data_IF_533868269078
#
_entry.id   IF_533868269078
#
_cell.length_a   1.000
_cell.length_b   1.000
_cell.length_c   1.000
_cell.angle_alpha   90.00
_cell.angle_beta   90.00
_cell.angle_gamma   90.00
#
_symmetry.space_group_name_H-M   'P 1'
#
loop_
_entity.id
_entity.type
_entity.pdbx_description
1 polymer ?
#
# COMPACT_ATOMS: atom_id res chain seq x y z
N UNK A 1 -22.50 10.11 -28.06
CA UNK A 1 -22.88 10.59 -26.78
C UNK A 1 -22.24 10.24 -25.69
N UNK A 2 -21.20 10.80 -25.00
CA UNK A 2 -20.36 10.53 -24.33
C UNK A 2 -21.01 9.58 -22.89
N UNK A 3 -19.75 8.40 -22.96
CA UNK A 3 -19.71 7.37 -22.11
C UNK A 3 -20.32 8.41 -20.82
N UNK A 4 -21.28 8.76 -19.86
CA UNK A 4 -21.04 9.21 -18.27
C UNK A 4 -20.16 8.56 -17.41
N UNK A 5 -18.98 8.80 -16.82
CA UNK A 5 -18.18 8.35 -15.70
C UNK A 5 -19.09 8.82 -14.67
N UNK A 6 -19.37 7.46 -13.77
CA UNK A 6 -20.14 7.38 -12.29
C UNK A 6 -18.29 8.07 -11.51
N UNK A 7 -18.92 8.97 -10.60
CA UNK A 7 -17.98 9.68 -9.97
C UNK A 7 -18.29 9.75 -8.29
N UNK A 8 -17.70 9.37 -7.35
CA UNK A 8 -19.11 9.27 -6.03
C UNK A 8 -17.79 10.14 -5.18
N UNK A 9 -18.82 10.70 -4.24
CA UNK A 9 -17.51 11.46 -3.43
C UNK A 9 -16.81 10.51 -2.23
N UNK A 10 -15.69 10.51 -1.79
CA UNK A 10 -14.79 9.52 -1.10
C UNK A 10 -15.22 9.39 0.11
N UNK A 11 -14.62 8.72 0.90
CA UNK A 11 -15.23 8.50 2.60
C UNK A 11 -15.07 9.58 2.99
N UNK A 12 -15.89 10.57 4.23
CA UNK A 12 -15.59 11.58 4.80
C UNK A 12 -14.16 11.99 5.56
N UNK A 13 -13.69 10.94 5.76
CA UNK A 13 -12.30 10.74 6.79
C UNK A 13 -11.26 10.58 5.64
N UNK A 14 -11.54 10.76 4.26
CA UNK A 14 -10.18 10.52 3.45
C UNK A 14 -9.12 11.28 3.25
N UNK A 15 -7.79 11.12 3.25
CA UNK A 15 -7.08 10.06 2.82
C UNK A 15 -7.42 9.51 4.70
N UNK A 16 -7.55 8.32 5.57
CA UNK A 16 -7.42 8.29 6.70
C UNK A 16 -6.35 7.65 7.26
N UNK A 17 -5.14 7.39 6.43
CA UNK A 17 -3.34 7.55 7.12
C UNK A 17 -3.04 8.46 6.49
N UNK A 18 -2.28 8.78 7.59
CA UNK A 18 -1.34 10.09 7.01
C UNK A 18 0.12 8.95 6.66
N UNK A 19 0.58 9.68 5.86
CA UNK A 19 1.59 9.14 5.29
C UNK A 19 2.73 10.47 4.19
N UNK A 20 3.51 10.17 3.86
CA UNK A 20 4.58 11.06 3.13
C UNK A 20 3.57 11.24 1.32
N UNK A 21 2.96 11.65 1.10
CA UNK A 21 2.16 11.87 -0.01
C UNK A 21 0.92 13.08 -0.35
N UNK A 22 1.49 13.39 -1.65
CA UNK A 22 0.69 15.13 -2.13
C UNK A 22 -0.56 14.33 -2.47
N UNK A 23 -1.81 14.91 -2.29
CA UNK A 23 -3.66 15.42 -2.64
C UNK A 23 -3.60 16.12 -3.42
N UNK A 24 -4.18 15.06 -4.54
CA UNK A 24 -4.66 15.91 -5.78
C UNK A 24 -6.33 16.24 -5.64
N UNK A 25 -6.57 15.39 -7.05
CA UNK A 25 -7.93 15.11 -7.33
C UNK A 25 -8.44 14.18 -6.64
N UNK A 26 -9.60 14.25 -5.83
CA UNK A 26 -9.86 12.79 -5.33
C UNK A 26 -10.83 12.58 -6.41
N UNK A 27 -11.56 12.80 -7.37
CA UNK A 27 -12.06 12.29 -8.22
C UNK A 27 -11.30 11.68 -9.45
N UNK A 28 -10.04 11.59 -9.42
CA UNK A 28 -9.06 11.01 -9.68
C UNK A 28 -9.24 9.22 -10.35
N UNK A 29 -8.88 8.66 -11.29
CA UNK A 29 -9.07 7.47 -11.11
C UNK A 29 -7.14 7.10 -10.84
N UNK A 30 -6.45 7.42 -10.33
CA UNK A 30 -4.99 6.93 -9.89
C UNK A 30 -4.15 7.70 -9.07
N UNK A 31 -3.57 6.76 -8.51
CA UNK A 31 -3.09 7.11 -7.80
C UNK A 31 -1.47 6.45 -7.85
N UNK A 32 -0.29 7.25 -7.61
CA UNK A 32 1.06 6.96 -7.34
C UNK A 32 1.84 6.43 -6.65
N UNK A 33 2.39 5.64 -6.30
CA UNK A 33 3.37 5.52 -5.25
C UNK A 33 4.68 4.84 -5.84
N UNK A 34 5.76 5.61 -5.15
CA UNK A 34 7.11 5.48 -5.84
C UNK A 34 8.44 5.28 -5.18
N UNK A 35 8.27 3.95 -4.71
CA UNK A 35 9.00 2.93 -4.02
C UNK A 35 10.32 4.30 -3.50
N UNK A 36 10.73 4.58 -2.11
CA UNK A 36 11.56 5.36 -1.69
C UNK A 36 13.28 3.98 -1.05
N UNK A 37 14.36 4.20 -1.18
CA UNK A 37 15.34 3.14 -0.41
C UNK A 37 16.25 4.09 0.16
N UNK A 38 16.02 5.04 0.45
CA UNK A 38 16.85 6.44 1.46
C UNK A 38 15.53 6.64 2.78
N UNK A 39 16.64 7.45 3.67
CA UNK A 39 15.96 7.84 5.13
C UNK A 39 15.02 8.76 4.94
N UNK A 40 14.14 9.83 5.50
CA UNK A 40 13.39 10.66 5.02
C UNK A 40 14.32 11.78 5.10
N UNK A 41 15.35 12.17 5.50
CA UNK A 41 16.06 13.08 5.71
C UNK A 41 16.90 13.07 4.15
N UNK A 42 17.24 12.10 3.53
CA UNK A 42 17.96 12.16 2.54
C UNK A 42 17.73 11.30 1.24
N UNK A 43 16.04 11.76 0.77
CA UNK A 43 14.99 11.60 -0.17
C UNK A 43 16.06 12.23 -1.47
N UNK A 44 16.56 11.93 -2.94
CA UNK A 44 16.82 11.90 -3.95
C UNK A 44 16.14 13.35 -4.55
N UNK A 45 16.15 14.51 -5.12
CA UNK A 45 15.60 15.53 -5.55
C UNK A 45 14.53 14.96 -7.10
N UNK A 46 15.29 13.50 -7.41
CA UNK A 46 14.41 13.08 -8.58
C UNK A 46 12.96 12.07 -7.84
N UNK A 47 13.06 11.71 -6.70
CA UNK A 47 12.15 11.01 -6.04
C UNK A 47 11.08 12.08 -5.93
N UNK A 48 11.56 13.16 -5.05
CA UNK A 48 10.44 14.15 -4.73
C UNK A 48 10.29 14.68 -6.17
N UNK A 49 10.70 15.14 -7.43
CA UNK A 49 9.95 15.03 -8.57
C UNK A 49 8.78 13.85 -9.48
N UNK A 50 9.06 13.00 -8.97
CA UNK A 50 8.54 11.61 -9.55
C UNK A 50 7.21 11.76 -8.56
N UNK A 51 7.07 12.11 -7.42
CA UNK A 51 6.01 12.40 -6.71
C UNK A 51 5.08 13.60 -6.84
N UNK A 52 5.73 14.99 -7.46
CA UNK A 52 4.98 16.02 -7.55
C UNK A 52 4.61 15.44 -9.43
N UNK A 53 5.11 15.09 -9.65
CA UNK A 53 4.77 14.62 -11.29
C UNK A 53 3.54 14.38 -10.99
N UNK A 54 3.01 13.29 -10.14
CA UNK A 54 1.84 12.41 -10.40
C UNK A 54 0.58 13.39 -9.91
N UNK A 55 0.80 14.31 -9.11
CA UNK A 55 -0.35 14.99 -8.20
C UNK A 55 -0.22 16.11 -9.82
N UNK A 56 0.79 17.04 -10.11
CA UNK A 56 0.62 17.95 -11.15
C UNK A 56 0.13 17.32 -12.17
N UNK A 57 0.04 16.12 -12.74
CA UNK A 57 -0.66 15.93 -13.86
C UNK A 57 -2.46 15.05 -13.74
N UNK A 58 -2.51 15.14 -12.21
CA UNK A 58 -4.05 15.02 -11.40
C UNK A 58 -4.21 13.26 -10.98
N UNK A 59 -3.08 13.13 -10.77
CA UNK A 59 -3.64 11.56 -9.65
C UNK A 59 -4.57 11.95 -8.18
N UNK A 60 -4.97 11.70 -7.54
CA UNK A 60 -5.69 11.75 -6.49
C UNK A 60 -4.55 11.32 -5.74
N UNK A 61 -3.94 10.40 -5.54
CA UNK A 61 -2.83 10.37 -4.62
C UNK A 61 -1.56 10.73 -5.09
N UNK A 62 -0.38 10.53 -4.80
CA UNK A 62 1.07 10.32 -4.88
C UNK A 62 1.92 10.91 -4.00
N UNK A 63 3.17 9.33 -3.59
CA UNK A 63 3.74 9.44 -2.60
C UNK A 63 4.81 8.41 -2.68
N UNK A 64 5.41 8.30 -1.16
CA UNK A 64 6.30 7.34 -1.66
C UNK A 64 5.84 6.11 -0.33
N UNK A 65 6.51 5.01 -0.87
CA UNK A 65 6.04 3.61 -0.09
C UNK A 65 7.78 3.16 0.04
N UNK A 66 8.19 3.45 1.38
CA UNK A 66 9.04 2.18 2.38
C UNK A 66 9.22 1.23 2.50
N UNK A 67 8.30 0.59 3.45
CA UNK A 67 8.15 -0.88 3.89
C UNK A 67 7.25 -1.90 3.33
N UNK A 68 7.20 -2.97 3.73
CA UNK A 68 6.51 -4.02 2.92
C UNK A 68 5.29 -4.38 3.43
N UNK A 69 5.21 -3.59 4.49
CA UNK A 69 4.07 -3.92 5.72
C UNK A 69 3.16 -2.59 6.11
N UNK A 70 3.59 -1.55 6.67
CA UNK A 70 2.75 -0.67 7.34
C UNK A 70 2.92 0.33 6.18
N UNK A 71 3.66 0.47 5.43
CA UNK A 71 3.21 1.48 3.88
C UNK A 71 2.37 0.72 3.43
N UNK A 72 2.65 -0.54 2.82
CA UNK A 72 1.50 -0.92 2.64
C UNK A 72 -0.27 -0.98 2.93
N UNK A 73 -0.09 -1.10 4.21
CA UNK A 73 -1.48 -0.96 4.70
C UNK A 73 -2.19 0.18 4.76
N UNK A 74 -1.36 1.30 4.63
CA UNK A 74 -1.78 2.83 5.04
C UNK A 74 -2.30 3.01 3.73
N UNK A 75 -1.45 2.28 2.23
CA UNK A 75 -1.91 2.46 1.33
C UNK A 75 -3.22 1.98 0.85
N UNK A 76 -3.55 0.81 1.15
CA UNK A 76 -4.94 -0.23 1.29
C UNK A 76 -5.70 0.90 1.92
N UNK A 77 -5.75 1.27 3.18
CA UNK A 77 -6.96 2.28 3.74
C UNK A 77 -7.27 3.41 3.19
N UNK A 78 -5.97 4.03 2.87
CA UNK A 78 -6.21 5.49 1.74
C UNK A 78 -7.10 5.08 0.34
N UNK A 79 -6.70 3.82 -0.17
CA UNK A 79 -7.49 3.58 -1.82
C UNK A 79 -8.92 2.99 -1.44
N UNK A 80 -9.31 1.83 -0.82
CA UNK A 80 -10.51 2.25 0.15
C UNK A 80 -11.37 2.52 0.80
N UNK A 81 -11.37 3.87 0.97
CA UNK A 81 -11.55 5.06 0.86
C UNK A 81 -12.16 5.84 0.10
N UNK A 82 -11.68 6.17 -0.96
CA UNK A 82 -11.78 6.55 -2.49
C UNK A 82 -11.89 5.43 -3.78
N UNK A 83 -13.32 4.89 -3.73
CA UNK A 83 -13.78 4.13 -4.77
C UNK A 83 -13.45 4.59 -6.46
N UNK A 84 -13.33 6.56 -6.80
CA UNK A 84 -12.57 6.42 -7.91
C UNK A 84 -11.63 6.17 -7.96
N UNK A 85 -10.40 6.05 -7.17
CA UNK A 85 -9.16 5.59 -7.57
C UNK A 85 -9.04 4.08 -7.91
N UNK A 86 -8.56 3.83 -9.25
CA UNK A 86 -8.93 2.67 -9.83
C UNK A 86 -7.45 1.99 -10.53
N UNK A 87 -6.23 3.09 -10.20
CA UNK A 87 -5.02 2.62 -10.98
C UNK A 87 -4.08 3.08 -9.58
N UNK A 88 -3.49 2.24 -9.65
CA UNK A 88 -2.32 2.64 -9.02
C UNK A 88 -0.79 1.82 -9.72
N UNK A 89 -0.39 4.02 -10.11
CA UNK A 89 1.31 3.26 -10.96
C UNK A 89 2.59 3.32 -9.95
N UNK A 90 2.90 1.92 -10.16
CA UNK A 90 4.15 1.52 -8.98
C UNK A 90 5.65 2.51 -9.92
N UNK A 91 6.55 3.00 -9.62
CA UNK A 91 7.62 3.72 -10.00
C UNK A 91 8.42 3.63 -9.03
N UNK A 92 9.91 4.01 -8.91
CA UNK A 92 10.77 4.35 -8.31
C UNK A 92 11.53 3.25 -8.74
N UNK A 93 12.80 3.26 -7.31
CA UNK A 93 14.05 2.31 -7.52
C UNK A 93 13.05 0.76 -6.60
N UNK A 94 14.51 0.28 -6.32
CA UNK A 94 13.85 -1.06 -5.14
C UNK A 94 14.34 -0.67 -3.84
N UNK A 95 13.45 -1.00 -2.89
CA UNK A 95 14.64 -1.04 -2.04
C UNK A 95 15.11 -1.82 -0.94
N UNK A 96 16.32 -2.04 -1.51
CA UNK A 96 17.39 -3.38 -1.23
C UNK A 96 17.79 -3.40 0.19
N UNK A 97 17.33 -4.49 0.82
CA UNK A 97 16.90 -5.04 1.86
C UNK A 97 15.48 -5.44 2.56
N UNK A 98 14.82 -4.42 2.03
CA UNK A 98 13.16 -4.79 2.22
C UNK A 98 12.43 -5.13 1.21
N UNK A 99 12.82 -4.70 0.17
CA UNK A 99 12.24 -5.93 -1.09
C UNK A 99 10.51 -4.89 -1.24
N UNK A 100 10.57 -3.58 -1.13
CA UNK A 100 9.00 -3.22 -1.06
C UNK A 100 8.44 -3.23 -2.01
N UNK A 101 8.93 -3.01 -3.68
CA UNK A 101 8.68 -3.04 -4.89
C UNK A 101 8.21 -4.47 -4.90
N UNK A 102 9.28 -5.22 -4.72
CA UNK A 102 8.86 -6.78 -4.93
C UNK A 102 7.48 -7.43 -4.45
N UNK A 103 7.36 -6.72 -2.86
CA UNK A 103 6.26 -7.17 -1.91
C UNK A 103 5.24 -6.62 -2.68
N UNK A 104 4.95 -5.09 -2.77
CA UNK A 104 3.81 -4.95 -3.50
C UNK A 104 3.21 -5.07 -4.98
N UNK A 105 4.33 -5.75 -6.07
CA UNK A 105 3.92 -6.35 -7.27
C UNK A 105 3.19 -7.91 -6.75
N UNK A 106 4.10 -8.39 -5.61
CA UNK A 106 3.55 -9.91 -4.99
C UNK A 106 2.19 -9.49 -4.93
N UNK A 107 1.79 -9.12 -3.91
CA UNK A 107 0.56 -8.74 -3.50
C UNK A 107 -0.82 -8.56 -4.33
N UNK A 108 -0.59 -7.71 -5.59
CA UNK A 108 -1.12 -7.75 -6.87
C UNK A 108 -1.36 -9.12 -7.56
N UNK A 109 -0.20 -9.58 -7.68
CA UNK A 109 0.08 -11.05 -8.49
C UNK A 109 -0.83 -12.22 -7.56
N UNK A 110 -0.51 -12.27 -6.43
CA UNK A 110 -0.53 -13.85 -5.13
C UNK A 110 -1.69 -13.54 -4.31
N UNK A 111 -1.96 -12.12 -3.80
CA UNK A 111 -2.81 -11.84 -3.08
C UNK A 111 -2.05 -12.06 -1.35
N UNK A 112 -2.84 -12.34 -0.37
CA UNK A 112 -2.18 -13.01 1.04
C UNK A 112 -2.66 -14.54 1.14
N UNK A 113 -1.90 -14.80 2.23
CA UNK A 113 -2.22 -16.24 3.14
C UNK A 113 -3.34 -15.89 3.88
N UNK A 114 -3.88 -17.01 4.89
CA UNK A 114 -4.75 -16.54 6.01
C UNK A 114 -4.13 -15.87 7.21
N UNK A 115 -2.77 -16.01 6.96
CA UNK A 115 -2.09 -15.26 7.94
C UNK A 115 -1.65 -13.67 7.57
N UNK A 116 -2.77 -13.20 6.17
CA UNK A 116 -2.26 -12.12 5.47
C UNK A 116 -0.95 -11.84 5.43
N UNK A 117 0.44 -13.05 5.35
CA UNK A 117 1.34 -12.85 4.58
C UNK A 117 1.26 -12.50 2.86
N UNK A 118 1.98 -11.27 2.58
CA UNK A 118 2.12 -11.34 1.04
C UNK A 118 2.72 -13.02 0.55
N UNK A 119 1.96 -13.38 -0.96
CA UNK A 119 2.67 -14.82 -1.12
C UNK A 119 3.44 -14.24 -2.08
N UNK A 120 4.35 -15.12 -2.51
CA UNK A 120 5.48 -14.73 -2.90
C UNK A 120 6.60 -13.94 -3.69
N UNK A 121 6.88 -13.15 -2.20
CA UNK A 121 8.21 -12.52 -1.76
C UNK A 121 8.84 -12.57 -0.97
N UNK A 122 10.46 -12.21 -1.23
CA UNK A 122 11.22 -12.21 -0.42
C UNK A 122 11.53 -11.33 0.36
N UNK A 123 10.88 -10.11 0.52
CA UNK A 123 10.64 -9.26 1.58
C UNK A 123 10.52 -9.53 3.11
N UNK A 124 11.20 -9.15 3.86
CA UNK A 124 11.15 -9.05 5.51
C UNK A 124 9.93 -8.59 6.47
N UNK A 125 9.18 -9.49 6.42
CA UNK A 125 7.98 -9.53 7.52
C UNK A 125 6.47 -8.99 6.19
N UNK A 126 6.62 -9.43 5.64
CA UNK A 126 5.93 -9.15 4.75
C UNK A 126 4.34 -9.00 4.87
N UNK A 127 3.87 -8.92 6.02
CA UNK A 127 2.88 -9.17 6.45
C UNK A 127 1.57 -7.70 6.89
N UNK A 128 0.19 -7.85 6.63
CA UNK A 128 -0.41 -6.73 7.05
C UNK A 128 -1.39 -7.13 7.89
N UNK A 129 -0.70 -7.23 9.13
CA UNK A 129 -1.82 -7.77 10.57
C UNK A 129 -1.96 -7.04 10.93
N UNK A 130 -2.16 -5.36 10.52
CA UNK A 130 -3.06 -3.90 11.43
C UNK A 130 -4.55 -3.77 10.67
N UNK A 131 -4.80 -4.65 9.11
CA UNK A 131 -5.98 -4.54 8.73
C UNK A 131 -6.48 -5.25 8.81
N UNK A 132 -8.05 -5.33 8.54
CA UNK A 132 -9.03 -6.50 8.07
C UNK A 132 -8.99 -7.23 6.72
N UNK A 133 -8.67 -8.48 6.77
CA UNK A 133 -8.57 -9.07 5.80
C UNK A 133 -9.87 -8.24 3.86
N UNK A 134 -11.15 -7.82 4.78
CA UNK A 134 -12.29 -7.20 4.01
C UNK A 134 -11.12 -5.79 3.25
N UNK A 135 -10.73 -5.02 3.55
CA UNK A 135 -9.86 -4.06 3.18
C UNK A 135 -8.82 -4.62 2.04
N UNK A 136 -7.78 -5.80 2.11
CA UNK A 136 -7.04 -6.47 1.49
C UNK A 136 -7.73 -6.84 0.10
N UNK A 137 -9.07 -7.57 0.04
CA UNK A 137 -9.96 -7.63 -1.01
C UNK A 137 -10.22 -6.69 -1.49
N UNK A 138 -11.06 -5.97 -1.44
CA UNK A 138 -11.60 -4.81 -1.46
C UNK A 138 -10.53 -4.17 -2.48
N UNK A 139 -9.39 -3.89 -1.97
CA UNK A 139 -8.20 -3.27 -2.81
C UNK A 139 -8.02 -3.69 -3.87
N UNK A 140 -7.67 -4.87 -4.10
CA UNK A 140 -6.91 -6.03 -5.18
C UNK A 140 -7.93 -6.27 -6.02
N UNK A 141 -9.35 -6.02 -5.47
CA UNK A 141 -10.90 -6.11 -7.10
C UNK A 141 -10.69 -4.29 -7.39
N UNK A 142 -10.78 -3.37 -6.65
CA UNK A 142 -11.09 -1.82 -6.93
C UNK A 142 -9.78 -1.60 -7.78
N UNK A 143 -8.88 -1.97 -8.00
CA UNK A 143 -7.75 -1.23 -8.44
C UNK A 143 -6.73 -2.28 -9.57
N UNK A 144 -6.39 -1.72 -10.47
CA UNK A 144 -5.03 -2.47 -11.42
C UNK A 144 -3.78 -1.97 -10.98
N UNK A 145 -2.93 -2.59 -11.07
CA UNK A 145 -1.05 -1.82 -10.64
C UNK A 145 -0.55 -2.17 -12.55
N UNK A 146 -0.55 -0.82 -12.63
CA UNK A 146 0.57 -0.17 -13.72
C UNK A 146 1.98 -0.16 -13.02
N UNK A 147 2.99 -1.13 -13.51
CA UNK A 147 4.19 -1.45 -13.40
C UNK A 147 5.01 -0.29 -14.51
N UNK A 148 5.69 0.47 -13.47
CA UNK A 148 6.60 1.12 -14.04
C UNK A 148 7.95 1.45 -13.37
N UNK A 149 8.01 0.32 -12.85
CA UNK A 149 9.70 0.17 -11.82
C UNK A 149 10.78 0.14 -12.55
N UNK A 150 11.40 1.14 -12.11
CA UNK A 150 12.77 1.53 -12.71
C UNK A 150 12.85 2.07 -13.90
N UNK A 151 11.56 2.29 -14.60
CA UNK A 151 11.44 3.05 -15.97
C UNK A 151 10.91 4.53 -15.61
N UNK A 152 10.52 4.88 -14.40
CA UNK A 152 10.06 6.50 -13.89
C UNK A 152 10.85 7.27 -14.40
N UNK A 153 10.28 7.96 -15.48
CA UNK A 153 10.98 9.18 -15.88
C UNK A 153 9.14 10.16 -15.17
N UNK A 154 9.77 11.64 -15.31
CA UNK A 154 8.61 12.71 -15.43
C UNK A 154 7.48 12.47 -16.41
N UNK A 155 7.90 12.47 -17.47
CA UNK A 155 7.16 12.27 -18.71
C UNK A 155 6.56 10.58 -18.38
N UNK A 156 7.32 10.08 -18.43
CA UNK A 156 6.32 8.39 -18.39
C UNK A 156 5.49 8.25 -17.36
N UNK A 157 5.44 9.16 -16.16
CA UNK A 157 4.42 9.48 -15.22
C UNK A 157 3.12 10.24 -15.75
N UNK A 158 3.71 11.43 -16.34
CA UNK A 158 2.38 12.34 -16.77
C UNK A 158 1.78 11.51 -18.07
N UNK A 159 2.70 10.18 -18.97
CA UNK A 159 1.63 9.49 -19.89
C UNK A 159 0.82 8.46 -19.15
N UNK A 160 1.30 7.85 -18.26
CA UNK A 160 0.73 7.08 -17.42
C UNK A 160 -0.71 7.43 -16.77
N UNK A 161 -0.44 8.59 -16.16
CA UNK A 161 -1.57 9.46 -15.11
C UNK A 161 -2.66 9.66 -16.69
N UNK A 162 -1.95 10.44 -17.68
CA UNK A 162 -2.86 10.68 -18.58
C UNK A 162 -3.62 10.03 -19.48
N UNK A 163 -3.35 8.72 -19.75
CA UNK A 163 -3.97 7.40 -20.08
C UNK A 163 -4.83 7.18 -19.33
N UNK A 164 -5.01 6.90 -17.74
CA UNK A 164 -5.84 6.40 -16.90
C UNK A 164 -7.00 7.50 -16.73
N UNK A 165 -7.30 8.61 -17.01
CA UNK A 165 -7.81 9.71 -17.08
C UNK A 165 -8.96 9.93 -18.56
N UNK A 166 -8.86 9.64 -19.50
CA UNK A 166 -9.16 9.29 -20.63
C UNK A 166 -10.36 8.78 -20.71
N UNK A 167 -11.72 9.33 -21.26
CA UNK A 167 -13.10 8.49 -21.27
C UNK A 167 -13.27 7.21 -22.14
N UNK A 168 -12.71 7.60 -23.18
CA UNK A 168 -12.03 6.37 -24.24
C UNK A 168 -11.10 6.05 -24.11
N UNK A 169 -11.06 4.25 -24.26
CA UNK A 169 -9.87 3.26 -23.98
C UNK A 169 -8.59 3.92 -25.05
N UNK A 170 -7.30 4.63 -24.34
CA UNK A 170 -6.22 4.81 -24.97
C UNK A 170 -4.82 3.49 -24.86
N UNK A 171 -4.56 3.07 -25.49
CA UNK A 171 -3.14 2.35 -25.73
C UNK A 171 -1.68 2.90 -24.64
N UNK A 172 -1.54 2.64 -23.68
CA UNK A 172 -0.04 3.03 -22.97
C UNK A 172 1.16 1.55 -22.84
N UNK A 173 1.84 1.62 -23.73
CA UNK A 173 2.73 -0.02 -23.53
C UNK A 173 1.99 -0.98 -23.23
N UNK A 174 1.80 -1.80 -23.04
CA UNK A 174 1.21 -3.58 -22.47
C UNK A 174 0.05 -3.03 -22.41
N UNK A 175 -0.20 -1.60 -21.63
CA UNK A 175 -1.98 -1.41 -20.77
C UNK A 175 -2.85 -0.67 -21.55
N UNK A 176 -4.10 -1.00 -21.57
CA UNK A 176 -5.45 -0.35 -21.86
C UNK A 176 -6.35 0.37 -21.25
N UNK A 177 -6.02 1.47 -21.08
CA UNK A 177 -6.35 2.69 -20.23
C UNK A 177 -7.80 3.53 -20.05
N UNK A 178 -8.29 3.68 -19.34
CA UNK A 178 -9.55 4.43 -19.71
C UNK A 178 -9.89 4.72 -18.07
N UNK A 179 -10.89 5.54 -18.04
CA UNK A 179 -11.23 6.08 -16.29
C UNK A 179 -12.62 4.99 -16.46
N UNK A 180 -12.48 3.98 -15.70
CA UNK A 180 -14.30 3.01 -15.53
C UNK A 180 -15.20 3.60 -14.60
N UNK A 181 -14.98 4.66 -14.11
CA UNK A 181 -15.64 5.15 -12.77
C UNK A 181 -15.75 4.62 -11.78
N UNK A 182 -16.14 4.67 -10.39
CA UNK A 182 -16.02 4.56 -9.60
C UNK A 182 -16.34 3.19 -9.08
N UNK A 183 -15.90 2.41 -8.69
CA UNK A 183 -15.79 1.25 -7.98
C UNK A 183 -17.29 0.94 -7.57
N UNK A 184 -17.94 -0.43 -7.43
CA UNK A 184 -19.85 -0.17 -7.53
C UNK A 184 -19.96 -0.05 -5.60
N UNK A 185 -19.25 -0.49 -5.24
CA UNK A 185 -19.78 -0.58 -3.86
C UNK A 185 -19.24 0.95 -2.80
N UNK A 186 -19.52 1.16 -1.89
CA UNK A 186 -19.39 2.26 -0.61
C UNK A 186 -17.83 1.99 -0.85
N UNK A 187 -17.35 3.57 -0.09
CA UNK A 187 -16.18 3.54 0.73
C UNK A 187 -15.83 3.11 1.86
N UNK A 188 -14.79 1.81 1.66
CA UNK A 188 -14.52 1.67 3.47
C UNK A 188 -13.72 2.73 3.51
N UNK A 189 -13.88 2.98 5.11
CA UNK A 189 -12.54 3.63 5.80
C UNK A 189 -12.34 2.97 7.47
N UNK A 190 -11.10 3.19 7.57
CA UNK A 190 -10.64 2.30 8.52
C UNK A 190 -8.89 3.54 8.87
N UNK A 191 -8.37 3.48 10.02
CA UNK A 191 -6.75 2.94 10.21
C UNK A 191 -6.78 2.24 10.99
N UNK A 192 -5.01 1.97 10.49
CA UNK A 192 -4.04 0.69 10.91
C UNK A 192 -4.70 0.31 12.90
N UNK A 193 -5.15 -0.52 12.94
CA UNK A 193 -4.76 -0.99 14.42
C UNK A 193 -3.45 -1.62 14.85
N UNK A 194 -2.77 -0.70 15.50
CA UNK A 194 -1.30 -0.78 15.84
C UNK A 194 -1.01 -2.05 16.65
N UNK A 195 -2.01 -3.34 16.73
CA UNK A 195 -2.12 -4.23 17.25
C UNK A 195 -0.68 -5.43 17.35
N UNK A 196 0.11 -5.32 16.33
CA UNK A 196 1.45 -5.98 16.29
C UNK A 196 2.22 -5.27 15.85
N UNK A 197 2.97 -4.38 16.78
CA UNK A 197 3.81 -3.56 16.72
C UNK A 197 5.42 -4.59 16.42
N UNK A 198 5.37 -5.80 16.77
CA UNK A 198 5.91 -6.98 16.70
C UNK A 198 5.75 -8.44 16.65
N UNK A 199 4.92 -8.74 15.56
CA UNK A 199 4.38 -10.35 15.15
C UNK A 199 5.69 -10.89 15.30
N UNK A 200 6.40 -10.96 15.01
CA UNK A 200 8.23 -12.28 14.82
C UNK A 200 8.51 -12.09 16.15
N UNK A 201 7.99 -11.97 17.12
CA UNK A 201 8.38 -12.13 18.31
C UNK A 201 7.76 -13.13 19.50
N UNK A 202 6.54 -13.80 18.64
CA UNK A 202 5.84 -14.83 18.73
C UNK A 202 6.64 -16.01 17.66
N UNK A 203 7.18 -17.30 18.67
CA UNK A 203 8.16 -18.05 17.43
C UNK A 203 6.79 -18.75 16.57
N UNK A 204 7.92 -18.92 15.53
CA UNK A 204 7.32 -19.28 14.42
C UNK A 204 6.77 -21.49 14.51
N UNK A 205 7.41 -21.90 15.39
CA UNK A 205 7.22 -23.37 15.62
C UNK A 205 7.40 -23.47 17.30
N UNK A 206 6.33 -24.85 16.97
CA UNK A 206 5.25 -24.72 19.09
C UNK A 206 6.23 -25.37 19.85
N UNK A 207 7.79 -25.58 19.46
CA UNK A 207 8.82 -25.82 20.25
C UNK A 207 9.47 -24.91 20.80
N UNK A 208 9.36 -23.77 20.32
CA UNK A 208 10.01 -22.08 20.51
C UNK A 208 9.04 -21.30 21.61
N UNK A 209 7.62 -21.82 20.86
CA UNK A 209 6.40 -21.36 21.89
C UNK A 209 6.45 -21.92 22.75
N UNK A 210 6.37 -23.67 23.49
CA UNK A 210 6.89 -23.83 24.59
C UNK A 210 7.93 -23.39 25.12
N UNK A 211 8.86 -23.39 24.83
CA UNK A 211 10.43 -22.59 25.62
C UNK A 211 10.11 -21.22 26.13
N UNK A 212 9.57 -20.29 25.21
CA UNK A 212 8.95 -19.33 25.50
C UNK A 212 8.33 -18.95 26.79
N UNK A 213 6.94 -19.89 26.74
CA UNK A 213 6.17 -19.94 27.58
C UNK A 213 6.43 -20.19 29.35
N UNK A 214 7.52 -21.60 29.11
CA UNK A 214 8.17 -22.11 30.31
C UNK A 214 9.06 -21.09 30.42
N UNK A 215 9.26 -20.14 30.14
CA UNK A 215 10.75 -19.13 30.02
C UNK A 215 9.80 -17.63 31.36
N UNK A 216 8.94 -17.78 30.65
CA UNK A 216 7.63 -16.73 31.33
C UNK A 216 7.07 -16.92 32.44
N UNK A 217 6.74 -18.33 32.49
CA UNK A 217 6.35 -19.17 33.99
C UNK A 217 7.56 -18.69 35.09
N UNK A 218 8.49 -19.36 34.84
CA UNK A 218 9.92 -19.15 35.24
C UNK A 218 10.36 -17.66 36.13
N UNK A 219 9.98 -16.76 35.04
CA UNK A 219 10.30 -15.81 35.49
C UNK A 219 9.27 -14.91 36.24
N UNK A 220 7.97 -15.31 35.96
CA UNK A 220 6.78 -14.83 37.16
C UNK A 220 6.46 -15.67 38.12
N UNK A 221 7.15 -17.03 38.61
CA UNK A 221 7.48 -17.30 39.83
C UNK A 221 8.57 -16.44 40.52
N UNK A 222 9.98 -16.38 39.90
CA UNK A 222 11.07 -15.67 40.41
C UNK A 222 10.82 -14.27 41.15
N UNK A 223 9.55 -13.85 40.46
CA UNK A 223 8.51 -11.85 40.79
C UNK A 223 8.12 -12.19 41.92
N UNK A 224 7.15 -13.40 41.74
CA UNK A 224 6.36 -14.01 42.83
C UNK A 224 7.10 -14.08 44.57
N UNK A 225 8.26 -15.07 44.33
CA UNK A 225 9.32 -15.26 45.32
C UNK A 225 10.03 -13.75 45.97
N UNK A 226 10.48 -12.92 45.10
CA UNK A 226 10.73 -11.71 45.32
C UNK A 226 9.89 -10.61 46.38
N UNK A 227 8.75 -10.74 45.82
CA UNK A 227 7.40 -10.05 46.85
C UNK A 227 7.21 -10.65 48.06
N UNK A 228 7.61 -11.44 48.26
CA UNK A 228 7.23 -12.92 49.55
C UNK A 228 8.16 -12.55 50.59
N UNK A 229 9.75 -12.23 49.99
CA UNK A 229 10.66 -11.62 51.03
C UNK A 229 10.74 -10.16 51.63
#
# INVERSE_FOLDING_TARGET
>A
MGREIKKIDPHPDYPPEKGRYLRGNDYSPVAVVIILNRDEDKIPPEIEELVRTGVETGAALSGTLQTPNIGIEKIICNVVANPNIRYIILSGPESEGHLTGDAFKALFKNGVDEKKRIIGTEAKHPYLYNIPMEFIVRFLDQVKLIDLQFKGTPELIRKAVWACYQEDQVEFMEYKLHDPGAYPEPPLSGKITWKFSRPWAEPDDDNERRAVKKMQEMIERLKKERKSN
#
